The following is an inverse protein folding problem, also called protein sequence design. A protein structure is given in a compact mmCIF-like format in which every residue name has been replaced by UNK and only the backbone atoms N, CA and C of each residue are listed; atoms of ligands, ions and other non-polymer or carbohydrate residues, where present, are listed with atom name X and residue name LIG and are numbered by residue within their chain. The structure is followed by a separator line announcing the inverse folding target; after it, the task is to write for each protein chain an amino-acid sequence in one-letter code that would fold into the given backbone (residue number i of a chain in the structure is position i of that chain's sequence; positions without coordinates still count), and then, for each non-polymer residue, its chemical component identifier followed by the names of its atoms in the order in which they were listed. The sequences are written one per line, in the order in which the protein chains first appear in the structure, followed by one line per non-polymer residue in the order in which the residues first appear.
data_IF_470354347677
#
_entry.id   IF_470354347677
#
_cell.length_a   1.000
_cell.length_b   1.000
_cell.length_c   1.000
_cell.angle_alpha   90.00
_cell.angle_beta   90.00
_cell.angle_gamma   90.00
#
_symmetry.space_group_name_H-M   'P 1'
#
loop_
_entity.id
_entity.type
_entity.pdbx_description
1 polymer ?
#
# COMPACT_ATOMS: atom_id res chain seq x y z
N UNK A 1 6.90 -24.62 24.68
CA UNK A 1 8.23 -24.51 23.77
C UNK A 1 7.48 -23.29 23.43
N UNK A 2 7.71 -22.12 23.87
CA UNK A 2 7.29 -20.62 23.05
C UNK A 2 8.05 -20.39 21.96
N UNK A 3 7.30 -20.05 20.70
CA UNK A 3 8.07 -19.94 19.87
C UNK A 3 7.79 -18.19 19.41
N UNK A 4 8.91 -17.41 19.50
CA UNK A 4 9.03 -15.79 19.24
C UNK A 4 9.02 -15.35 17.43
N UNK A 5 8.21 -14.42 17.62
CA UNK A 5 7.81 -14.33 16.03
C UNK A 5 9.03 -13.85 15.09
N UNK A 6 9.50 -14.04 13.86
CA UNK A 6 10.90 -14.26 13.30
C UNK A 6 10.60 -12.58 12.75
N UNK A 7 11.64 -11.60 12.95
CA UNK A 7 11.91 -10.42 12.49
C UNK A 7 12.69 -10.58 11.06
N UNK A 8 11.88 -9.69 9.75
CA UNK A 8 12.31 -9.88 8.93
C UNK A 8 12.83 -8.30 8.35
N UNK A 9 13.99 -7.87 7.67
CA UNK A 9 14.12 -6.67 7.00
C UNK A 9 13.64 -6.88 5.52
N UNK A 10 13.32 -6.19 5.49
CA UNK A 10 12.59 -5.83 3.28
C UNK A 10 13.02 -4.52 3.05
N UNK A 11 13.84 -4.48 1.88
CA UNK A 11 13.73 -2.93 1.39
C UNK A 11 12.69 -3.03 0.86
N UNK A 12 12.23 -1.49 0.75
CA UNK A 12 11.27 -1.06 -0.61
C UNK A 12 12.29 0.24 -1.62
N UNK A 13 11.99 -0.97 -2.78
CA UNK A 13 12.87 0.02 -3.87
C UNK A 13 11.92 0.95 -4.77
N UNK A 14 12.25 2.08 -4.25
CA UNK A 14 11.90 3.49 -5.14
C UNK A 14 12.51 3.72 -5.96
N UNK A 15 11.74 3.72 -7.61
CA UNK A 15 11.87 4.01 -9.01
C UNK A 15 12.60 5.67 -8.74
N UNK A 16 13.37 5.98 -9.30
CA UNK A 16 14.05 6.60 -9.68
C UNK A 16 13.21 8.19 -9.84
N UNK A 17 12.82 9.36 -9.29
CA UNK A 17 12.16 10.07 -9.50
C UNK A 17 10.82 10.09 -8.56
N UNK A 18 10.86 8.50 -8.11
CA UNK A 18 9.55 8.77 -7.49
C UNK A 18 9.69 8.69 -5.98
N UNK A 19 8.85 8.76 -5.31
CA UNK A 19 8.51 8.82 -3.67
C UNK A 19 7.57 7.34 -3.18
N UNK A 20 7.94 6.91 -2.05
CA UNK A 20 6.91 5.78 -1.57
C UNK A 20 6.09 6.50 -0.40
N UNK A 21 5.06 5.87 -0.02
CA UNK A 21 4.20 5.90 1.03
C UNK A 21 3.80 4.92 1.37
N UNK A 22 3.89 4.32 2.53
CA UNK A 22 4.03 2.98 3.37
C UNK A 22 2.83 3.22 4.10
N UNK A 23 1.68 2.59 4.74
CA UNK A 23 0.69 3.01 5.48
C UNK A 23 -0.15 1.40 5.82
N UNK A 24 -0.90 1.49 6.77
CA UNK A 24 -2.22 0.39 7.43
C UNK A 24 -3.25 0.83 7.24
N UNK A 25 -4.41 -0.07 6.12
CA UNK A 25 -5.57 0.06 6.29
C UNK A 25 -6.00 -1.07 6.52
N UNK A 26 -7.64 -0.86 6.07
CA UNK A 26 -8.50 -2.04 6.27
C UNK A 26 -9.37 -1.85 4.81
N UNK A 27 -10.75 -2.92 5.01
CA UNK A 27 -11.58 -2.64 3.93
C UNK A 27 -10.71 -2.24 2.15
N UNK A 28 -11.85 -2.92 1.15
CA UNK A 28 -11.26 -3.31 0.21
C UNK A 28 -11.62 -1.85 -0.96
N UNK A 29 -12.42 -0.98 -0.27
CA UNK A 29 -12.66 0.49 -0.52
C UNK A 29 -11.56 1.60 -0.20
N UNK A 30 -10.29 0.95 0.07
CA UNK A 30 -9.13 1.81 0.64
C UNK A 30 -8.47 2.23 -0.93
N UNK A 31 -8.75 1.29 -1.51
CA UNK A 31 -8.04 1.70 -3.31
C UNK A 31 -8.98 3.00 -3.88
N UNK A 32 -9.98 2.68 -4.11
CA UNK A 32 -10.72 3.60 -5.05
C UNK A 32 -10.77 5.07 -4.08
N UNK A 33 -10.97 4.93 -2.63
CA UNK A 33 -10.93 6.39 -1.86
C UNK A 33 -9.54 7.19 -1.93
N UNK A 34 -8.10 6.21 -2.18
CA UNK A 34 -7.09 6.63 -1.83
C UNK A 34 -7.07 6.89 -3.84
N UNK A 35 -7.22 6.62 -4.69
CA UNK A 35 -7.37 6.97 -5.70
C UNK A 35 -8.25 8.72 -6.29
N UNK A 36 -9.32 8.74 -5.66
CA UNK A 36 -10.45 9.52 -5.64
C UNK A 36 -9.67 10.65 -4.77
N UNK A 37 -8.80 10.88 -3.90
CA UNK A 37 -8.23 11.55 -2.85
C UNK A 37 -7.25 12.09 -4.03
N UNK A 38 -6.05 11.30 -4.63
CA UNK A 38 -4.94 11.64 -4.92
C UNK A 38 -5.30 12.36 -6.22
N UNK A 39 -6.20 12.47 -7.40
CA UNK A 39 -6.72 12.51 -8.60
C UNK A 39 -7.31 14.16 -8.04
N UNK A 40 -8.45 13.93 -7.05
CA UNK A 40 -9.16 15.49 -6.46
C UNK A 40 -8.39 16.26 -6.25
N UNK A 41 -6.70 16.01 -5.69
CA UNK A 41 -6.16 16.70 -4.73
C UNK A 41 -5.10 17.15 -5.51
N UNK A 42 -4.65 16.53 -7.11
CA UNK A 42 -3.49 16.69 -7.94
C UNK A 42 -4.24 15.75 -9.01
N UNK A 43 -4.85 16.48 -9.77
CA UNK A 43 -5.01 15.85 -11.22
C UNK A 43 -4.08 15.80 -12.28
N UNK A 44 -2.55 15.90 -12.88
CA UNK A 44 -1.98 16.02 -13.18
C UNK A 44 -0.49 14.79 -12.55
N UNK A 45 -1.18 14.19 -11.05
CA UNK A 45 -0.34 13.48 -10.21
C UNK A 45 -0.53 11.79 -11.11
N UNK A 46 1.11 11.48 -11.40
CA UNK A 46 1.51 10.39 -11.77
C UNK A 46 1.82 9.15 -10.23
N UNK A 47 1.08 7.94 -10.04
CA UNK A 47 0.58 7.31 -8.94
C UNK A 47 0.48 6.33 -9.19
N UNK A 48 0.61 4.82 -8.59
CA UNK A 48 0.44 3.68 -8.03
C UNK A 48 -0.38 3.12 -6.64
N UNK A 49 -1.44 2.71 -6.49
CA UNK A 49 -1.42 1.99 -5.41
C UNK A 49 -1.59 0.73 -5.19
N UNK A 50 -1.47 -0.24 -4.10
CA UNK A 50 -1.52 -1.43 -4.19
C UNK A 50 -1.89 -1.31 -2.62
N UNK A 51 -2.97 -2.80 -2.21
CA UNK A 51 -3.24 -2.86 -1.15
C UNK A 51 -3.50 -4.40 -1.18
N UNK A 52 -3.02 -4.86 0.23
CA UNK A 52 -2.92 -6.32 0.42
C UNK A 52 -4.07 -6.72 1.09
N UNK A 53 -5.32 -7.48 0.43
CA UNK A 53 -6.61 -7.48 1.28
C UNK A 53 -5.88 -8.64 1.80
N UNK A 54 -6.50 -8.52 3.69
CA UNK A 54 -6.34 -9.48 4.88
C UNK A 54 -6.97 -10.62 4.73
N UNK A 55 -7.57 -10.89 4.12
CA UNK A 55 -8.73 -11.68 4.29
C UNK A 55 -9.54 -11.75 3.02
N UNK A 56 -10.81 -13.32 2.90
CA UNK A 56 -10.92 -13.55 1.61
C UNK A 56 -10.22 -14.08 0.49
N UNK A 57 -10.07 -13.58 -0.63
CA UNK A 57 -9.30 -14.21 -1.57
C UNK A 57 -7.94 -13.42 -1.69
N UNK A 58 -7.70 -12.56 -0.73
CA UNK A 58 -6.05 -12.63 -0.40
C UNK A 58 -5.61 -11.57 -1.54
N UNK A 59 -5.74 -10.80 -2.28
CA UNK A 59 -5.27 -10.59 -3.47
C UNK A 59 -4.68 -8.92 -3.28
N UNK A 60 -3.74 -8.38 -4.28
CA UNK A 60 -3.17 -7.22 -4.41
C UNK A 60 -3.95 -6.27 -4.93
#
# INVERSE_FOLDING_TARGET
MVSFPEIKSIELRTPEGCNIILGQSHFIKTVEDLYEIIITSNPEAKFGIAFSEASGDRLV
#
